data_IF_878828992838
#
_entry.id   IF_878828992838
#
_cell.length_a   1.000
_cell.length_b   1.000
_cell.length_c   1.000
_cell.angle_alpha   90.00
_cell.angle_beta   90.00
_cell.angle_gamma   90.00
#
_symmetry.space_group_name_H-M   'P 1'
#
loop_
_entity.id
_entity.type
_entity.pdbx_description
1 polymer ?
#
# COMPACT_ATOMS: atom_id res chain seq x y z
N UNK A 1 -35.98 -11.99 45.69
CA UNK A 1 -36.83 -12.08 43.83
C UNK A 1 -36.14 -10.98 43.77
N UNK A 2 -36.44 -9.59 44.12
CA UNK A 2 -36.69 -8.28 43.34
C UNK A 2 -35.09 -7.86 42.47
N UNK A 3 -34.38 -8.48 43.35
CA UNK A 3 -32.64 -8.29 43.25
C UNK A 3 -32.42 -8.48 41.70
N UNK A 4 -32.60 -9.93 42.20
CA UNK A 4 -32.60 -11.17 40.66
C UNK A 4 -32.88 -10.79 39.17
N UNK A 5 -34.24 -10.19 39.44
CA UNK A 5 -35.02 -9.90 38.41
C UNK A 5 -34.22 -8.78 38.00
N UNK A 6 -33.93 -7.63 38.64
CA UNK A 6 -32.85 -6.40 38.03
C UNK A 6 -31.63 -6.85 37.32
N UNK A 7 -31.17 -7.43 38.45
CA UNK A 7 -29.91 -8.48 37.50
C UNK A 7 -30.24 -9.29 35.94
N UNK A 8 -31.31 -10.03 36.15
CA UNK A 8 -31.42 -10.70 34.46
C UNK A 8 -31.76 -9.73 33.79
N UNK A 9 -32.65 -8.33 34.10
CA UNK A 9 -32.98 -7.51 33.30
C UNK A 9 -31.88 -6.55 32.68
N UNK A 10 -31.00 -5.68 33.71
CA UNK A 10 -29.71 -5.50 33.42
C UNK A 10 -28.39 -6.42 32.31
N UNK A 11 -28.50 -7.63 32.72
CA UNK A 11 -27.38 -8.77 31.89
C UNK A 11 -28.40 -8.95 30.32
N UNK A 12 -29.65 -9.40 30.17
CA UNK A 12 -30.52 -9.25 28.95
C UNK A 12 -30.37 -7.55 28.63
N UNK A 13 -30.01 -6.41 29.25
CA UNK A 13 -30.03 -5.22 28.45
C UNK A 13 -28.58 -5.48 28.03
N UNK A 14 -27.73 -5.80 28.49
CA UNK A 14 -26.12 -5.54 28.49
C UNK A 14 -26.40 -6.78 27.06
N UNK A 15 -26.30 -7.73 26.97
CA UNK A 15 -25.89 -8.58 25.87
C UNK A 15 -27.08 -8.11 25.09
N UNK A 16 -28.39 -7.32 25.10
CA UNK A 16 -28.86 -6.77 23.84
C UNK A 16 -28.32 -5.85 22.84
N UNK A 17 -27.22 -4.64 23.77
CA UNK A 17 -26.37 -3.67 23.71
C UNK A 17 -25.27 -4.32 23.05
N UNK A 18 -24.78 -5.51 23.42
CA UNK A 18 -23.56 -5.70 22.59
C UNK A 18 -23.77 -6.17 21.70
N UNK A 19 -25.15 -7.06 21.52
CA UNK A 19 -25.49 -7.63 20.29
C UNK A 19 -25.93 -6.71 19.49
N UNK A 20 -26.59 -5.84 19.40
CA UNK A 20 -27.10 -4.46 18.58
C UNK A 20 -25.53 -3.82 17.98
N UNK A 21 -24.51 -3.43 19.25
CA UNK A 21 -23.26 -3.32 18.91
C UNK A 21 -22.34 -3.99 17.67
N UNK A 22 -22.59 -5.31 18.00
CA UNK A 22 -21.80 -6.18 16.98
C UNK A 22 -22.08 -6.61 15.68
N UNK A 23 -23.46 -7.07 15.77
CA UNK A 23 -24.56 -7.41 14.50
C UNK A 23 -25.15 -6.57 14.09
N UNK A 24 -26.11 -5.78 14.61
CA UNK A 24 -26.89 -4.54 14.05
C UNK A 24 -26.47 -3.70 13.23
N UNK A 25 -26.02 -2.57 14.72
CA UNK A 25 -25.51 -1.15 13.91
C UNK A 25 -24.55 -1.57 12.56
N UNK A 26 -23.37 -2.54 12.78
CA UNK A 26 -22.59 -2.96 11.24
C UNK A 26 -23.39 -2.92 9.85
N UNK A 27 -24.26 -3.54 10.11
CA UNK A 27 -25.29 -3.87 9.12
C UNK A 27 -25.91 -3.03 8.68
N UNK A 28 -26.25 -1.67 9.37
CA UNK A 28 -27.12 -0.74 8.98
C UNK A 28 -25.96 0.15 8.63
N UNK A 29 -24.92 0.30 8.81
CA UNK A 29 -23.78 1.35 8.56
C UNK A 29 -23.39 0.62 7.02
N UNK A 30 -23.44 -0.45 6.84
CA UNK A 30 -22.74 -0.92 5.29
C UNK A 30 -23.99 -0.50 4.47
N UNK A 31 -25.17 -0.96 4.85
CA UNK A 31 -26.32 -0.49 4.10
C UNK A 31 -26.49 0.55 3.63
N UNK A 32 -26.29 1.71 4.73
CA UNK A 32 -26.33 2.94 4.46
C UNK A 32 -25.47 3.56 3.36
N UNK A 33 -23.80 2.67 3.64
CA UNK A 33 -22.76 3.20 3.20
C UNK A 33 -22.98 2.73 1.54
N UNK A 34 -23.87 1.70 1.12
CA UNK A 34 -23.81 0.63 -0.16
C UNK A 34 -25.36 1.91 -0.61
N UNK A 35 -26.13 2.42 -0.06
CA UNK A 35 -26.70 3.47 -0.65
C UNK A 35 -26.17 4.34 -1.31
N UNK A 36 -24.98 4.75 -1.06
CA UNK A 36 -24.40 5.97 -1.90
C UNK A 36 -24.06 5.42 -3.21
N UNK A 37 -23.84 4.06 -3.57
CA UNK A 37 -23.33 3.61 -4.51
C UNK A 37 -24.44 3.45 -5.78
N UNK A 38 -23.91 3.56 -6.70
CA UNK A 38 -25.11 3.22 -8.26
C UNK A 38 -25.46 1.68 -8.30
N UNK A 39 -25.49 1.57 -10.20
CA UNK A 39 -25.52 0.47 -10.53
C UNK A 39 -23.76 -0.43 -11.28
N UNK A 40 -23.65 -1.77 -11.40
CA UNK A 40 -22.55 -1.98 -11.67
C UNK A 40 -22.80 -1.27 -13.31
N UNK A 41 -21.38 -1.05 -13.64
CA UNK A 41 -20.66 -0.18 -15.03
C UNK A 41 -21.75 -1.37 -16.09
N UNK A 42 -22.22 -0.67 -16.76
CA UNK A 42 -23.16 -1.04 -18.03
C UNK A 42 -21.88 -1.68 -19.48
N UNK A 43 -22.17 -2.76 -20.19
CA UNK A 43 -21.22 -2.41 -21.79
C UNK A 43 -21.93 -2.00 -22.78
N UNK A 44 -21.16 -0.93 -23.25
CA UNK A 44 -21.00 -0.88 -24.23
C UNK A 44 -20.67 -1.45 -25.78
N UNK A 45 -21.17 -1.01 -26.62
CA UNK A 45 -21.05 -1.70 -28.12
C UNK A 45 -20.76 -0.54 -29.13
N UNK A 46 -19.23 -0.08 -29.51
CA UNK A 46 -18.79 0.49 -30.02
C UNK A 46 -17.59 -0.03 -31.36
N UNK A 47 -17.83 0.66 -32.67
CA UNK A 47 -17.12 0.28 -33.83
C UNK A 47 -16.73 -1.84 -33.39
N UNK A 48 -18.33 -2.27 -33.10
CA UNK A 48 -17.41 -3.92 -32.93
C UNK A 48 -17.12 -4.27 -31.79
N UNK A 49 -16.34 -3.52 -30.87
CA UNK A 49 -15.67 -3.78 -29.73
C UNK A 49 -16.61 -3.57 -28.18
N UNK A 50 -16.33 -4.03 -27.31
CA UNK A 50 -16.84 -4.05 -26.04
C UNK A 50 -16.03 -3.05 -24.93
N UNK A 51 -16.80 -1.94 -24.49
CA UNK A 51 -16.47 -1.36 -23.17
C UNK A 51 -17.13 -1.36 -22.15
N UNK A 52 -16.56 -0.91 -21.44
CA UNK A 52 -17.24 -0.68 -19.90
C UNK A 52 -17.58 1.14 -19.78
N UNK A 53 -19.17 0.92 -19.40
CA UNK A 53 -19.52 2.39 -19.49
C UNK A 53 -19.17 2.72 -17.90
N UNK A 54 -17.59 3.21 -17.53
CA UNK A 54 -17.79 2.99 -15.82
C UNK A 54 -18.94 4.24 -15.09
N UNK A 55 -18.65 5.47 -15.94
CA UNK A 55 -19.80 6.53 -15.12
C UNK A 55 -20.98 6.71 -15.71
N UNK A 56 -21.51 5.41 -16.25
CA UNK A 56 -23.00 5.22 -16.50
C UNK A 56 -23.88 6.57 -16.73
N UNK A 57 -23.17 6.64 -18.34
CA UNK A 57 -23.71 7.63 -18.46
C UNK A 57 -24.22 7.21 -20.02
N UNK A 58 -24.00 6.06 -20.85
CA UNK A 58 -24.71 5.77 -21.92
C UNK A 58 -23.80 6.19 -23.22
N UNK A 59 -22.59 6.71 -22.88
CA UNK A 59 -21.39 7.06 -24.35
C UNK A 59 -19.84 6.57 -23.74
N UNK A 60 -19.01 5.84 -24.88
CA UNK A 60 -17.85 5.60 -24.39
C UNK A 60 -17.17 7.08 -24.06
N UNK A 61 -16.45 7.47 -22.94
CA UNK A 61 -15.59 8.92 -22.68
C UNK A 61 -13.96 8.10 -22.65
N UNK A 62 -13.44 9.26 -22.89
CA UNK A 62 -11.92 9.06 -23.37
C UNK A 62 -11.38 8.02 -22.19
N UNK A 63 -11.72 8.45 -21.24
CA UNK A 63 -10.99 7.83 -19.84
C UNK A 63 -11.20 5.91 -19.86
N UNK A 64 -12.16 5.86 -20.75
CA UNK A 64 -12.98 4.66 -20.48
C UNK A 64 -12.65 4.06 -21.44
N UNK A 65 -12.01 4.68 -22.74
CA UNK A 65 -11.40 3.81 -23.67
C UNK A 65 -9.89 3.32 -23.71
N UNK A 66 -9.37 2.59 -24.03
CA UNK A 66 -7.96 1.97 -24.01
C UNK A 66 -7.20 1.90 -25.38
N UNK A 67 -7.98 2.79 -26.22
CA UNK A 67 -7.25 2.86 -27.38
C UNK A 67 -7.00 4.19 -27.40
N UNK A 68 -7.03 5.09 -26.50
CA UNK A 68 -6.61 6.80 -26.50
C UNK A 68 -5.40 6.67 -25.79
N UNK A 69 -4.31 7.46 -26.16
CA UNK A 69 -3.37 8.13 -25.15
C UNK A 69 -3.47 7.88 -23.27
N UNK A 70 -2.30 7.78 -22.71
CA UNK A 70 -2.84 7.68 -21.36
C UNK A 70 -2.95 9.02 -20.70
N UNK A 71 -2.71 10.18 -21.17
CA UNK A 71 -2.33 11.74 -20.82
C UNK A 71 -3.88 11.87 -21.02
N UNK A 72 -4.05 12.07 -22.14
CA UNK A 72 -5.73 12.22 -22.28
C UNK A 72 -6.82 11.65 -21.58
N UNK A 73 -6.66 10.49 -21.08
CA UNK A 73 -7.46 9.63 -20.56
C UNK A 73 -7.17 9.99 -18.74
N UNK A 74 -6.00 10.51 -18.83
CA UNK A 74 -5.74 11.17 -16.98
C UNK A 74 -6.52 12.42 -16.90
N UNK A 75 -6.04 13.39 -18.17
CA UNK A 75 -6.71 14.59 -17.81
C UNK A 75 -8.41 14.16 -18.12
N UNK A 76 -8.97 13.45 -18.81
CA UNK A 76 -10.49 13.23 -19.24
C UNK A 76 -10.67 13.02 -17.65
N UNK A 77 -10.60 11.87 -17.14
CA UNK A 77 -10.81 11.22 -15.99
C UNK A 77 -10.61 12.60 -14.24
N UNK A 78 -9.69 13.52 -14.78
CA UNK A 78 -9.37 14.27 -13.61
C UNK A 78 -9.65 15.67 -13.66
N UNK A 79 -11.04 15.86 -15.21
CA UNK A 79 -11.52 17.02 -15.46
C UNK A 79 -12.92 16.64 -14.89
N UNK A 80 -13.10 15.18 -14.94
CA UNK A 80 -14.48 14.87 -14.32
C UNK A 80 -14.67 14.53 -12.97
N UNK A 81 -13.61 14.77 -12.30
CA UNK A 81 -13.54 14.39 -10.96
C UNK A 81 -13.94 15.35 -10.11
N UNK A 82 -14.73 14.95 -9.15
CA UNK A 82 -15.05 16.13 -7.85
C UNK A 82 -13.69 16.20 -6.52
N UNK A 83 -13.80 17.23 -5.99
CA UNK A 83 -12.81 17.46 -4.67
C UNK A 83 -12.91 16.38 -4.14
N UNK A 84 -13.62 15.22 -3.98
CA UNK A 84 -13.66 14.84 -2.67
C UNK A 84 -12.83 13.01 -2.93
N UNK A 85 -13.44 12.78 -4.76
CA UNK A 85 -12.90 11.79 -5.68
C UNK A 85 -11.23 12.01 -5.68
N UNK A 86 -11.03 13.00 -5.88
CA UNK A 86 -9.57 13.96 -5.99
C UNK A 86 -9.06 13.08 -4.65
N UNK A 87 -9.77 14.01 -3.36
CA UNK A 87 -8.92 13.74 -2.28
C UNK A 87 -9.46 12.14 -1.82
N UNK A 88 -9.92 11.40 -2.20
CA UNK A 88 -10.01 9.66 -2.10
C UNK A 88 -8.61 9.31 -2.57
N UNK A 89 -8.28 9.57 -3.88
CA UNK A 89 -6.68 9.35 -4.55
C UNK A 89 -5.60 9.19 -3.53
N UNK A 90 -5.86 10.01 -2.83
CA UNK A 90 -4.58 10.52 -1.67
C UNK A 90 -4.64 9.65 -0.69
N UNK A 91 -5.48 8.80 -0.35
CA UNK A 91 -5.07 7.91 1.00
C UNK A 91 -4.80 6.41 0.21
N UNK A 92 -3.92 6.17 1.09
CA UNK A 92 -3.24 4.18 0.91
C UNK A 92 -4.12 3.77 2.12
N UNK A 93 -5.06 3.61 2.39
CA UNK A 93 -5.41 2.86 3.77
C UNK A 93 -5.27 1.25 3.68
N UNK A 94 -5.80 0.41 5.02
CA UNK A 94 -5.96 -0.54 5.11
C UNK A 94 -7.20 -1.20 4.88
N UNK A 95 -7.08 -2.22 4.13
CA UNK A 95 -8.96 -2.77 4.06
C UNK A 95 -8.42 -4.38 4.14
N UNK A 96 -9.35 -5.02 4.68
CA UNK A 96 -9.72 -6.46 5.36
C UNK A 96 -10.92 -7.09 4.59
N UNK A 97 -10.58 -8.60 4.33
CA UNK A 97 -11.71 -9.74 4.31
C UNK A 97 -12.04 -10.35 5.27
N UNK A 98 -13.15 -11.21 4.92
CA UNK A 98 -13.45 -11.99 5.45
C UNK A 98 -12.83 -13.66 5.16
N UNK A 99 -13.29 -14.52 5.92
CA UNK A 99 -12.01 -15.68 5.68
C UNK A 99 -12.65 -16.74 4.95
N UNK A 100 -13.96 -16.50 4.32
CA UNK A 100 -14.62 -16.82 2.80
C UNK A 100 -14.15 -16.24 2.06
N UNK A 101 -13.47 -14.74 1.57
CA UNK A 101 -13.38 -13.99 1.04
C UNK A 101 -14.51 -12.98 0.26
N UNK A 102 -15.77 -12.99 1.23
CA UNK A 102 -16.45 -12.17 1.04
C UNK A 102 -15.57 -10.43 1.68
N UNK A 103 -16.67 -9.23 1.33
CA UNK A 103 -16.45 -8.08 1.84
C UNK A 103 -16.26 -7.99 3.37
N UNK A 104 -15.32 -7.40 4.46
CA UNK A 104 -15.68 -6.78 5.41
C UNK A 104 -16.80 -6.50 5.81
N UNK A 105 -17.73 -6.11 6.29
CA UNK A 105 -18.50 -5.21 6.62
C UNK A 105 -18.72 -4.96 8.28
N UNK A 106 -18.10 -5.90 9.14
CA UNK A 106 -18.18 -6.03 10.41
C UNK A 106 -17.06 -5.79 11.11
N UNK A 107 -17.04 -4.81 12.07
CA UNK A 107 -15.66 -3.99 12.56
C UNK A 107 -15.80 -5.30 13.73
N UNK A 108 -14.69 -6.43 14.06
CA UNK A 108 -13.98 -6.44 14.92
C UNK A 108 -13.70 -5.24 16.38
N UNK A 109 -13.61 -5.23 17.60
CA UNK A 109 -13.37 -4.57 18.44
C UNK A 109 -12.10 -3.71 18.39
N UNK A 110 -11.22 -4.34 17.11
CA UNK A 110 -10.03 -3.44 16.70
C UNK A 110 -10.01 -2.64 15.24
N UNK A 111 -10.25 -1.83 15.50
CA UNK A 111 -10.58 -0.63 14.51
C UNK A 111 -10.07 -0.49 13.21
N UNK A 112 -10.86 -1.59 12.60
CA UNK A 112 -11.08 -1.30 10.63
C UNK A 112 -11.28 -0.86 10.12
N UNK A 113 -12.20 0.15 9.41
CA UNK A 113 -13.71 0.61 8.52
C UNK A 113 -13.85 -0.73 7.61
N UNK A 114 -15.03 -0.71 7.89
CA UNK A 114 -16.07 -2.02 6.74
C UNK A 114 -15.31 -1.21 5.63
N UNK A 115 -15.72 -2.41 4.13
CA UNK A 115 -15.30 -1.89 2.77
C UNK A 115 -15.85 -0.97 2.22
N UNK A 116 -17.49 -0.88 2.46
CA UNK A 116 -18.66 -0.01 1.84
C UNK A 116 -17.83 1.42 2.56
N UNK A 117 -17.33 1.54 3.53
CA UNK A 117 -17.20 2.86 4.58
C UNK A 117 -15.83 3.42 3.50
N UNK A 118 -14.83 2.36 2.99
CA UNK A 118 -13.25 3.10 2.69
C UNK A 118 -14.13 3.27 1.09
N UNK A 119 -14.63 2.63 0.47
CA UNK A 119 -14.97 2.76 -1.43
C UNK A 119 -16.16 3.56 -1.44
N UNK A 120 -17.12 3.57 -1.02
CA UNK A 120 -18.55 4.46 -1.20
C UNK A 120 -18.66 5.41 -0.50
N UNK A 121 -18.38 5.68 0.64
CA UNK A 121 -18.30 7.08 1.37
C UNK A 121 -16.61 7.47 1.52
N UNK A 122 -15.55 7.38 1.27
CA UNK A 122 -14.18 8.15 1.50
C UNK A 122 -13.91 7.90 0.39
N UNK A 123 -14.62 7.21 -0.60
CA UNK A 123 -14.14 7.36 -2.36
C UNK A 123 -12.21 7.03 -2.51
N UNK A 124 -12.03 6.01 -1.61
CA UNK A 124 -10.67 5.84 -1.59
C UNK A 124 -10.26 4.30 -2.57
N UNK A 125 -9.53 4.86 -3.32
CA UNK A 125 -8.97 3.37 -4.27
C UNK A 125 -8.10 2.65 -4.21
N UNK A 126 -6.97 3.08 -3.54
CA UNK A 126 -5.62 2.11 -2.62
C UNK A 126 -5.59 1.54 -1.58
N UNK A 127 -5.42 -0.24 -1.39
CA UNK A 127 -5.50 -0.36 -0.21
C UNK A 127 -4.26 -1.27 -0.03
N UNK A 128 -4.02 -1.31 0.86
CA UNK A 128 -3.09 -2.94 1.68
C UNK A 128 -4.02 -3.70 2.44
N UNK A 129 -3.81 -5.00 1.53
CA UNK A 129 -4.61 -5.83 2.25
C UNK A 129 -3.85 -6.74 3.91
N UNK A 130 -4.65 -6.95 5.00
CA UNK A 130 -4.15 -7.12 6.19
C UNK A 130 -4.29 -8.64 6.40
N UNK A 131 -4.90 -9.32 5.65
CA UNK A 131 -5.25 -10.66 5.37
C UNK A 131 -5.40 -11.50 4.09
N UNK A 132 -4.48 -12.60 4.73
CA UNK A 132 -3.90 -13.60 3.52
C UNK A 132 -4.99 -14.93 3.85
N UNK A 133 -6.06 -15.22 2.70
CA UNK A 133 -6.83 -16.55 3.09
C UNK A 133 -6.54 -17.28 1.63
N UNK A 134 -6.71 -18.38 1.35
CA UNK A 134 -6.32 -19.65 0.28
C UNK A 134 -6.97 -18.32 -1.18
N UNK A 135 -6.14 -18.79 -2.10
CA UNK A 135 -5.85 -18.37 -3.66
C UNK A 135 -7.25 -17.96 -4.32
N UNK A 136 -8.14 -18.68 -4.19
CA UNK A 136 -9.33 -18.50 -4.68
C UNK A 136 -10.30 -17.64 -3.55
N UNK A 137 -10.54 -17.85 -2.91
CA UNK A 137 -11.24 -16.47 -1.40
C UNK A 137 -10.15 -15.25 -2.18
N UNK A 138 -9.23 -14.87 -2.17
CA UNK A 138 -8.77 -13.72 -2.53
C UNK A 138 -9.16 -13.32 -3.96
N UNK A 139 -8.84 -14.02 -4.94
CA UNK A 139 -8.94 -13.96 -6.22
C UNK A 139 -10.19 -13.18 -5.93
N UNK A 140 -11.53 -13.92 -5.36
CA UNK A 140 -13.05 -13.70 -4.89
C UNK A 140 -13.28 -12.29 -4.61
N UNK A 141 -12.22 -12.24 -3.28
CA UNK A 141 -12.35 -11.43 -2.81
C UNK A 141 -11.80 -9.87 -3.51
N UNK A 142 -11.21 -9.77 -4.27
CA UNK A 142 -10.76 -8.67 -4.85
C UNK A 142 -11.54 -8.58 -6.18
N UNK A 143 -12.09 -9.71 -6.53
CA UNK A 143 -13.48 -9.34 -7.71
C UNK A 143 -14.46 -8.32 -7.21
N UNK A 144 -14.93 -8.83 -5.81
CA UNK A 144 -15.95 -8.00 -4.83
C UNK A 144 -15.28 -6.98 -4.66
N UNK A 145 -14.51 -6.75 -4.34
CA UNK A 145 -13.64 -5.03 -4.09
C UNK A 145 -14.18 -4.15 -5.22
N UNK A 146 -13.59 -4.51 -6.75
CA UNK A 146 -13.55 -4.52 -7.95
C UNK A 146 -14.83 -4.00 -7.99
N UNK A 147 -15.89 -4.98 -8.42
CA UNK A 147 -17.37 -5.06 -8.09
C UNK A 147 -17.88 -3.29 -7.95
N UNK A 148 -17.60 -3.56 -6.45
CA UNK A 148 -17.60 -2.15 -5.48
C UNK A 148 -17.57 -0.97 -5.83
N UNK A 149 -16.44 -0.66 -6.06
CA UNK A 149 -15.60 0.11 -6.76
C UNK A 149 -16.07 0.94 -8.39
N UNK A 150 -16.68 -0.44 -9.07
CA UNK A 150 -17.41 -0.10 -10.05
C UNK A 150 -18.96 0.09 -10.00
N UNK A 151 -19.40 0.25 -8.86
CA UNK A 151 -20.54 1.12 -8.40
C UNK A 151 -20.23 2.65 -8.01
N UNK A 152 -19.11 2.72 -7.79
CA UNK A 152 -18.93 4.60 -7.47
C UNK A 152 -19.26 5.39 -8.89
N UNK A 153 -19.34 6.84 -8.32
CA UNK A 153 -19.50 7.50 -10.05
C UNK A 153 -18.86 7.61 -10.90
N UNK A 154 -17.67 7.77 -10.95
CA UNK A 154 -16.56 7.39 -12.53
C UNK A 154 -16.45 5.44 -12.53
N UNK A 155 -16.75 4.66 -11.86
CA UNK A 155 -16.03 3.43 -11.58
C UNK A 155 -14.14 3.23 -11.81
N UNK A 156 -13.42 4.09 -10.70
CA UNK A 156 -11.99 4.28 -11.17
C UNK A 156 -11.65 2.60 -10.31
N UNK A 157 -11.09 1.75 -10.56
CA UNK A 157 -10.86 1.17 -10.45
C UNK A 157 -9.55 0.89 -9.23
N UNK A 158 -9.89 -0.67 -8.10
CA UNK A 158 -8.95 -0.56 -6.92
C UNK A 158 -7.66 -0.69 -7.22
N UNK A 159 -6.86 0.27 -6.37
CA UNK A 159 -5.47 -0.80 -6.40
C UNK A 159 -5.23 -1.67 -4.86
N UNK A 160 -4.86 -2.47 -5.10
CA UNK A 160 -4.90 -3.73 -4.08
C UNK A 160 -2.72 -4.14 -3.73
N UNK A 161 -2.66 -3.54 -2.60
CA UNK A 161 -0.92 -3.68 -2.37
C UNK A 161 -0.80 -4.87 -1.23
N UNK A 162 0.53 -5.00 -0.92
CA UNK A 162 0.69 -5.71 -0.17
C UNK A 162 2.49 -5.66 0.39
N UNK A 163 2.60 -5.95 1.35
CA UNK A 163 4.11 -6.13 1.72
C UNK A 163 4.83 -7.75 0.82
N UNK A 164 6.03 -7.80 0.87
CA UNK A 164 6.50 -8.84 0.62
C UNK A 164 5.73 -10.09 1.21
N UNK A 165 4.80 -11.04 0.47
CA UNK A 165 4.26 -12.51 0.91
C UNK A 165 5.43 -13.59 0.75
N UNK A 166 6.75 -13.45 -0.08
CA UNK A 166 7.35 -14.38 -0.32
C UNK A 166 8.76 -14.58 0.05
N UNK A 167 8.54 -13.79 1.50
CA UNK A 167 9.29 -14.30 2.54
C UNK A 167 9.73 -15.28 3.07
N UNK A 168 10.43 -15.82 3.87
CA UNK A 168 10.67 -16.89 4.68
C UNK A 168 10.14 -16.46 6.46
N UNK A 169 10.26 -15.09 7.04
CA UNK A 169 10.26 -14.56 8.37
C UNK A 169 8.21 -14.77 8.34
N UNK A 170 7.90 -15.05 9.27
CA UNK A 170 6.98 -14.72 9.58
C UNK A 170 7.03 -13.22 10.83
N UNK A 171 6.17 -12.54 10.19
CA UNK A 171 6.13 -11.37 10.55
C UNK A 171 4.66 -11.04 10.88
N UNK A 172 3.80 -11.04 11.88
CA UNK A 172 2.54 -10.92 12.33
C UNK A 172 2.07 -9.75 11.78
N UNK A 173 2.62 -8.12 11.88
CA UNK A 173 2.40 -7.06 11.62
C UNK A 173 2.91 -7.02 10.27
N UNK A 174 3.98 -7.81 9.51
CA UNK A 174 3.80 -7.13 8.35
C UNK A 174 3.29 -8.27 7.04
N UNK A 175 2.56 -9.08 7.41
CA UNK A 175 1.57 -10.20 7.33
C UNK A 175 1.67 -11.52 7.22
N UNK A 176 0.63 -12.40 8.33
CA UNK A 176 0.52 -13.96 8.09
C UNK A 176 1.01 -14.52 6.35
N UNK A 177 1.86 -14.47 5.76
CA UNK A 177 1.70 -15.73 4.99
C UNK A 177 1.52 -17.16 4.91
N UNK A 178 0.30 -17.70 5.51
CA UNK A 178 -0.10 -18.57 6.21
C UNK A 178 0.21 -19.80 5.08
N UNK A 179 1.32 -20.23 4.69
CA UNK A 179 2.05 -21.42 3.38
C UNK A 179 1.01 -21.19 2.12
N UNK A 180 0.98 -20.21 1.71
CA UNK A 180 -0.14 -20.16 0.28
C UNK A 180 0.34 -19.46 -0.65
N UNK A 181 1.69 -18.61 -0.72
CA UNK A 181 2.65 -18.17 -1.28
C UNK A 181 4.27 -18.98 -1.61
N UNK A 182 4.85 -19.35 -2.82
CA UNK A 182 6.36 -19.62 -2.89
C UNK A 182 7.28 -18.92 -1.95
N UNK A 183 7.88 -19.39 -1.10
CA UNK A 183 8.92 -19.13 -0.24
C UNK A 183 10.07 -18.67 -0.88
N UNK A 184 10.94 -17.82 -0.46
CA UNK A 184 12.49 -17.51 -1.11
C UNK A 184 13.19 -17.29 0.41
N UNK A 185 14.46 -17.15 0.13
CA UNK A 185 15.27 -15.93 1.05
C UNK A 185 14.81 -14.40 0.60
N UNK A 186 15.27 -13.78 1.71
CA UNK A 186 15.26 -12.85 1.91
C UNK A 186 15.90 -11.73 0.89
N UNK A 187 15.36 -10.45 0.47
CA UNK A 187 16.61 -9.72 -0.24
C UNK A 187 18.10 -9.96 0.02
N UNK A 188 18.48 -10.29 1.19
CA UNK A 188 19.97 -10.30 1.54
C UNK A 188 20.27 -11.78 1.19
N UNK A 189 19.62 -12.86 1.04
CA UNK A 189 19.80 -14.45 0.71
C UNK A 189 19.93 -14.45 -0.69
N UNK A 190 19.24 -13.67 -1.50
CA UNK A 190 19.04 -12.92 -2.94
C UNK A 190 20.18 -12.41 -3.32
N UNK A 191 20.69 -11.11 -2.47
CA UNK A 191 21.96 -10.90 -2.97
C UNK A 191 23.20 -11.77 -3.15
N UNK A 192 23.45 -12.81 -1.87
CA UNK A 192 24.50 -13.48 -1.82
C UNK A 192 24.78 -14.58 -2.83
N UNK A 193 23.17 -14.59 -3.72
CA UNK A 193 23.83 -15.33 -5.35
C UNK A 193 24.64 -14.20 -6.01
N UNK A 194 24.61 -13.22 -6.32
CA UNK A 194 25.42 -12.23 -6.77
C UNK A 194 24.96 -12.57 -8.81
N UNK A 195 23.37 -13.15 -8.48
CA UNK A 195 22.81 -13.35 -10.01
C UNK A 195 21.40 -12.87 -10.07
N UNK A 196 21.71 -11.65 -10.92
CA UNK A 196 20.49 -10.48 -11.13
C UNK A 196 19.39 -11.07 -11.77
N UNK A 197 19.92 -12.23 -12.86
CA UNK A 197 18.72 -13.24 -13.74
C UNK A 197 18.00 -13.75 -12.74
N UNK A 198 18.33 -14.74 -12.09
CA UNK A 198 18.13 -15.62 -10.65
C UNK A 198 16.86 -14.06 -9.91
N UNK A 199 17.42 -13.41 -9.57
CA UNK A 199 16.53 -12.35 -9.00
C UNK A 199 14.77 -11.80 -9.61
N UNK A 200 15.28 -11.86 -11.33
CA UNK A 200 14.62 -11.31 -11.99
C UNK A 200 13.32 -12.18 -12.46
N UNK A 201 14.07 -13.84 -12.39
CA UNK A 201 13.30 -15.24 -12.10
C UNK A 201 12.28 -15.00 -11.28
N UNK A 202 12.92 -15.15 -9.60
CA UNK A 202 11.99 -15.03 -8.98
C UNK A 202 11.01 -14.04 -8.55
N UNK A 203 11.27 -12.28 -8.86
CA UNK A 203 10.70 -11.55 -9.06
C UNK A 203 9.12 -11.58 -9.49
N UNK A 204 9.92 -12.40 -11.41
CA UNK A 204 8.76 -12.77 -12.31
C UNK A 204 7.50 -14.08 -11.65
N UNK A 205 8.14 -15.02 -11.11
CA UNK A 205 7.25 -16.18 -10.18
C UNK A 205 5.78 -15.36 -9.22
N UNK A 206 6.73 -14.70 -8.46
CA UNK A 206 6.10 -13.82 -7.48
C UNK A 206 5.19 -13.09 -7.85
N UNK A 207 5.12 -12.20 -9.18
CA UNK A 207 4.57 -11.57 -9.45
C UNK A 207 3.28 -12.43 -9.99
N UNK A 208 3.19 -13.70 -10.95
CA UNK A 208 2.22 -14.41 -11.25
C UNK A 208 1.52 -14.44 -10.53
N UNK A 209 1.98 -15.34 -9.43
CA UNK A 209 1.26 -15.35 -8.16
C UNK A 209 0.57 -14.28 -7.27
N UNK A 210 0.99 -12.92 -7.41
CA UNK A 210 0.24 -11.32 -6.80
C UNK A 210 -0.88 -11.47 -8.18
N UNK A 211 -0.61 -12.05 -9.54
CA UNK A 211 -1.43 -11.18 -10.22
C UNK A 211 -2.63 -12.57 -10.28
N UNK A 212 -2.57 -13.39 -9.68
CA UNK A 212 -3.38 -14.16 -9.34
C UNK A 212 -4.75 -14.08 -8.41
N UNK A 213 -4.36 -13.64 -7.24
CA UNK A 213 -4.72 -13.34 -6.49
C UNK A 213 -5.44 -11.90 -6.66
N UNK A 214 -5.23 -10.68 -7.28
CA UNK A 214 -5.67 -9.53 -7.35
C UNK A 214 -4.68 -8.46 -7.11
N UNK A 215 -3.52 -9.10 -6.19
CA UNK A 215 -2.74 -7.91 -5.90
C UNK A 215 -2.19 -7.33 -7.13
N UNK A 216 -1.89 -6.10 -6.87
CA UNK A 216 -1.54 -5.37 -8.43
C UNK A 216 -0.14 -4.01 -7.98
N UNK A 217 0.19 -4.01 -6.70
CA UNK A 217 1.43 -3.24 -5.96
C UNK A 217 1.51 -4.13 -4.81
N UNK A 218 3.66 -4.07 -4.91
CA UNK A 218 3.94 -4.80 -4.20
C UNK A 218 4.60 -3.47 -3.48
N UNK A 219 4.60 -3.64 -2.20
CA UNK A 219 5.23 -2.26 -1.09
C UNK A 219 6.07 -2.79 -1.11
N UNK A 220 7.50 -3.00 -1.77
CA UNK A 220 8.44 -3.36 -2.13
C UNK A 220 9.41 -3.18 -3.68
N UNK A 221 10.60 -3.46 -3.96
CA UNK A 221 11.43 -3.85 -2.99
C UNK A 221 12.12 -2.42 -1.95
N UNK A 222 13.02 -3.11 -1.11
CA UNK A 222 13.63 -2.36 -0.23
C UNK A 222 15.35 -2.16 -0.85
N UNK A 223 15.20 -0.39 -1.18
CA UNK A 223 16.20 -0.61 -1.53
C UNK A 223 17.49 0.28 -0.91
N UNK A 224 17.17 0.36 0.12
CA UNK A 224 17.94 0.60 1.19
C UNK A 224 19.16 -0.18 1.29
N UNK A 225 20.45 0.25 1.75
CA UNK A 225 21.58 -0.37 2.83
C UNK A 225 21.88 -1.02 3.23
N UNK A 226 22.38 -1.82 3.81
CA UNK A 226 23.41 -2.37 5.20
C UNK A 226 24.32 -2.07 5.67
N UNK A 227 24.39 -0.43 6.08
CA UNK A 227 25.43 0.05 6.28
C UNK A 227 25.96 0.25 7.69
N UNK A 228 24.60 0.17 8.33
CA UNK A 228 24.37 -0.16 9.91
C UNK A 228 24.24 -1.13 9.84
N UNK A 229 24.85 -2.54 10.87
CA UNK A 229 24.65 -4.03 10.72
C UNK A 229 23.99 -4.13 12.24
N UNK A 230 23.80 -2.89 13.09
CA UNK A 230 22.70 -3.33 14.33
C UNK A 230 21.35 -2.88 13.97
N UNK A 231 21.31 -2.28 12.58
CA UNK A 231 19.78 -1.65 12.04
C UNK A 231 18.90 -2.88 11.50
N UNK A 232 18.06 -3.52 12.57
CA UNK A 232 16.78 -4.70 12.29
C UNK A 232 16.56 -5.03 11.03
N UNK A 233 16.14 -4.02 10.11
CA UNK A 233 16.03 -4.23 8.62
C UNK A 233 16.73 -4.31 8.09
N UNK A 234 18.24 -4.88 8.18
CA UNK A 234 19.25 -5.23 7.19
C UNK A 234 18.75 -6.39 6.36
N UNK A 235 18.08 -7.38 7.08
CA UNK A 235 17.97 -8.60 6.02
C UNK A 235 17.02 -8.69 4.70
N UNK A 236 16.40 -7.24 5.16
CA UNK A 236 15.22 -7.28 4.25
C UNK A 236 15.78 -6.18 2.57
N UNK A 237 17.40 -5.91 2.78
CA UNK A 237 18.15 -5.31 1.89
C UNK A 237 18.75 -6.37 0.80
N UNK A 238 19.02 -5.56 -0.10
CA UNK A 238 20.34 -6.14 -1.01
C UNK A 238 21.94 -6.20 -0.29
N UNK A 239 22.03 -6.11 0.40
CA UNK A 239 23.47 -5.96 1.63
C UNK A 239 23.80 -4.33 1.52
N UNK A 240 25.07 -3.94 1.58
CA UNK A 240 25.63 -3.26 1.96
C UNK A 240 26.59 -2.02 0.42
N UNK A 241 26.98 -3.25 -0.15
CA UNK A 241 27.02 -2.84 -1.79
C UNK A 241 26.47 -1.82 -2.63
N UNK A 242 26.72 -0.86 -2.59
CA UNK A 242 25.89 -0.28 -3.78
C UNK A 242 25.24 -0.33 -4.88
N UNK A 243 26.80 -0.93 -5.09
CA UNK A 243 26.24 -1.91 -6.79
C UNK A 243 25.43 -2.66 -7.34
N UNK A 244 26.29 -4.02 -6.14
CA UNK A 244 25.37 -4.75 -6.20
C UNK A 244 24.06 -4.75 -5.67
N UNK A 245 23.53 -3.83 -4.77
CA UNK A 245 22.13 -3.62 -4.63
C UNK A 245 21.61 -3.14 -5.80
N UNK A 246 22.14 -1.97 -6.46
CA UNK A 246 21.55 -1.15 -7.71
C UNK A 246 21.39 -2.38 -8.37
N UNK A 247 22.26 -3.39 -8.84
CA UNK A 247 21.88 -4.24 -9.90
C UNK A 247 20.51 -5.58 -9.26
N UNK A 248 20.77 -5.54 -8.17
CA UNK A 248 19.35 -6.81 -7.92
C UNK A 248 18.32 -5.61 -7.69
N UNK A 249 18.17 -4.60 -7.11
CA UNK A 249 16.93 -3.55 -7.11
C UNK A 249 16.26 -3.94 -9.04
N UNK A 250 17.51 -3.52 -9.62
CA UNK A 250 17.05 -3.32 -11.28
C UNK A 250 16.11 -4.89 -11.56
N UNK A 251 16.64 -5.53 -11.28
CA UNK A 251 16.49 -6.81 -11.73
C UNK A 251 15.58 -7.15 -11.08
N UNK A 252 14.96 -6.89 -9.95
CA UNK A 252 13.88 -7.30 -9.20
C UNK A 252 12.12 -6.58 -9.65
N UNK A 253 12.79 -5.04 -10.04
CA UNK A 253 11.68 -4.06 -10.15
C UNK A 253 11.10 -4.71 -11.92
N UNK A 254 12.52 -5.14 -12.77
CA UNK A 254 11.82 -5.64 -13.76
C UNK A 254 10.91 -6.72 -13.97
N UNK A 255 11.28 -7.46 -13.41
CA UNK A 255 10.53 -8.99 -12.88
C UNK A 255 9.44 -8.81 -12.82
N UNK A 256 9.06 -7.98 -11.63
CA UNK A 256 7.20 -7.75 -11.09
C UNK A 256 6.36 -6.80 -11.97
N UNK A 257 7.32 -5.76 -12.80
CA UNK A 257 6.72 -4.47 -13.39
C UNK A 257 6.61 -4.96 -14.85
N UNK A 258 7.38 -5.61 -15.46
CA UNK A 258 8.39 -4.91 -16.45
C UNK A 258 8.83 -4.02 -17.08
N UNK A 259 8.51 -3.58 -17.84
CA UNK A 259 9.01 -2.43 -18.43
C UNK A 259 8.15 -1.88 -20.42
N UNK A 260 7.42 -1.37 -20.43
CA UNK A 260 6.39 -0.82 -19.33
C UNK A 260 5.26 -1.49 -18.79
N UNK A 261 4.37 -0.87 -17.92
CA UNK A 261 3.44 -1.52 -17.42
C UNK A 261 2.11 -1.97 -18.06
N UNK A 262 1.72 -3.56 -17.88
CA UNK A 262 0.71 -4.22 -18.03
C UNK A 262 -0.13 -4.78 -17.53
N UNK A 263 -1.14 -5.66 -18.11
CA UNK A 263 -1.85 -6.10 -17.27
C UNK A 263 -1.58 -7.52 -16.51
N UNK A 264 -0.71 -7.89 -17.25
CA UNK A 264 0.45 -8.80 -16.27
C UNK A 264 1.18 -8.46 -15.13
N UNK A 265 1.76 -6.92 -14.79
CA UNK A 265 2.38 -6.50 -14.19
C UNK A 265 2.08 -5.79 -12.62
N UNK A 266 2.53 -6.52 -12.19
CA UNK A 266 2.69 -6.02 -10.46
C UNK A 266 3.37 -4.51 -10.24
N UNK A 267 3.10 -3.43 -10.06
CA UNK A 267 3.48 -1.90 -9.85
C UNK A 267 4.52 -2.22 -8.34
N UNK A 268 5.94 -1.67 -8.18
CA UNK A 268 6.64 -1.61 -7.55
C UNK A 268 6.62 -0.34 -6.78
N UNK A 269 6.80 -0.50 -5.18
CA UNK A 269 6.75 0.90 -4.70
C UNK A 269 8.21 0.61 -3.65
N UNK A 270 8.97 1.29 -4.51
CA UNK A 270 10.61 0.94 -3.99
C UNK A 270 10.90 2.04 -2.71
N UNK A 271 11.64 1.58 -1.70
CA UNK A 271 11.49 1.83 -0.46
C UNK A 271 12.83 2.05 0.23
N UNK A 272 13.31 2.90 1.14
CA UNK A 272 12.46 3.71 1.86
C UNK A 272 13.59 5.38 1.92
N UNK A 273 13.21 5.80 -0.07
CA UNK A 273 13.74 7.00 0.22
C UNK A 273 13.92 8.02 1.34
N UNK A 274 15.07 8.57 1.45
CA UNK A 274 16.41 8.27 0.24
C UNK A 274 17.45 7.29 0.84
N UNK A 275 17.05 6.31 1.68
CA UNK A 275 17.91 5.13 2.19
C UNK A 275 17.92 5.23 3.63
N UNK A 276 16.96 4.36 4.25
CA UNK A 276 17.06 4.31 5.48
C UNK A 276 17.98 3.60 6.24
N UNK A 277 19.23 2.38 5.41
CA UNK A 277 19.78 2.07 6.24
C UNK A 277 20.68 2.59 7.00
N UNK A 278 21.31 3.69 6.97
CA UNK A 278 22.54 4.27 8.07
C UNK A 278 21.74 5.17 9.30
N UNK A 279 20.51 4.23 10.03
CA UNK A 279 20.14 4.89 10.80
C UNK A 279 21.25 4.82 12.10
N UNK A 280 20.91 6.03 13.01
CA UNK A 280 21.97 6.45 14.40
C UNK A 280 21.73 4.96 15.09
N UNK A 281 22.71 4.66 15.58
CA UNK A 281 22.46 3.39 16.44
C UNK A 281 22.07 2.38 15.98
N UNK A 282 21.51 2.30 14.64
CA UNK A 282 20.86 1.14 14.17
C UNK A 282 19.16 1.07 14.78
N UNK A 283 19.07 2.02 15.06
CA UNK A 283 17.60 1.92 15.78
C UNK A 283 16.31 2.49 14.65
N UNK A 284 15.42 1.89 14.94
CA UNK A 284 14.05 2.49 13.43
C UNK A 284 12.82 3.52 13.73
N UNK A 285 13.30 4.38 12.79
CA UNK A 285 12.57 5.50 13.01
C UNK A 285 10.70 5.09 12.73
N UNK A 286 10.68 4.23 13.32
CA UNK A 286 8.85 3.98 13.81
C UNK A 286 9.27 4.31 15.29
N UNK A 287 9.90 4.29 15.59
CA UNK A 287 10.04 4.64 16.99
C UNK A 287 10.50 5.95 17.23
N UNK A 288 10.28 6.37 18.54
CA UNK A 288 10.59 7.94 18.76
C UNK A 288 12.38 8.19 19.05
N UNK A 289 12.84 7.18 19.56
CA UNK A 289 14.26 7.06 19.78
C UNK A 289 14.99 6.37 18.64
N UNK A 290 14.72 6.40 17.51
CA UNK A 290 15.45 6.16 16.16
C UNK A 290 14.77 6.79 15.30
N UNK A 291 14.35 8.02 15.39
CA UNK A 291 14.26 9.24 14.76
C UNK A 291 15.01 9.01 13.66
N UNK A 292 16.48 9.82 13.78
CA UNK A 292 17.70 10.35 13.53
C UNK A 292 18.44 9.27 12.67
N UNK A 293 18.68 9.50 11.43
CA UNK A 293 19.18 9.33 10.35
C UNK A 293 20.57 9.79 9.94
N UNK A 294 21.75 9.54 9.85
CA UNK A 294 23.19 9.83 9.81
C UNK A 294 23.51 9.30 8.65
N UNK A 295 24.58 9.95 7.74
CA UNK A 295 25.45 9.47 7.16
C UNK A 295 27.06 9.54 7.01
N UNK A 296 27.13 8.83 8.08
CA UNK A 296 28.61 8.66 7.94
C UNK A 296 29.59 8.61 6.88
N UNK A 297 30.59 9.57 6.95
CA UNK A 297 31.48 9.99 5.91
C UNK A 297 31.17 10.40 4.44
N UNK A 298 30.11 11.22 4.86
CA UNK A 298 29.22 11.57 3.74
C UNK A 298 28.78 11.28 3.09
N UNK A 299 28.35 9.77 2.84
CA UNK A 299 27.71 8.56 1.64
C UNK A 299 26.43 8.86 1.49
N UNK A 300 25.84 10.08 1.69
CA UNK A 300 24.22 10.97 1.25
C UNK A 300 24.00 9.76 0.18
N UNK A 301 25.08 10.56 -1.32
CA UNK A 301 24.94 9.99 -2.64
C UNK A 301 25.08 8.44 -2.70
N UNK A 302 25.92 8.11 -1.84
CA UNK A 302 26.24 6.71 -1.86
C UNK A 302 24.56 5.69 -2.02
N UNK A 303 24.39 5.89 -1.15
CA UNK A 303 22.83 5.63 -0.52
C UNK A 303 21.27 5.83 -1.80
N UNK A 304 21.73 6.85 -2.59
CA UNK A 304 21.05 7.19 -3.52
C UNK A 304 21.21 5.97 -4.70
N UNK A 305 22.03 5.75 -5.09
CA UNK A 305 22.58 4.94 -5.85
C UNK A 305 21.55 3.73 -6.45
N UNK A 306 21.06 2.85 -5.69
CA UNK A 306 19.81 2.03 -5.92
C UNK A 306 18.28 2.31 -6.11
N UNK A 307 18.45 3.70 -5.53
CA UNK A 307 17.14 4.49 -6.68
C UNK A 307 17.16 4.88 -7.96
N UNK A 308 18.54 5.05 -7.81
CA UNK A 308 18.75 5.71 -9.25
C UNK A 308 18.42 4.21 -10.30
N UNK A 309 19.10 3.35 -9.83
CA UNK A 309 18.95 2.10 -10.35
C UNK A 309 17.46 2.00 -11.03
N UNK A 310 16.72 2.07 -9.29
CA UNK A 310 15.24 1.61 -9.64
C UNK A 310 14.35 2.96 -10.57
N UNK A 311 15.02 3.76 -10.58
CA UNK A 311 14.19 5.19 -11.42
C UNK A 311 14.91 4.55 -13.34
N UNK A 312 15.81 4.42 -13.11
CA UNK A 312 16.34 3.85 -14.56
C UNK A 312 15.24 2.66 -15.08
N UNK A 313 14.83 1.35 -14.22
CA UNK A 313 14.32 0.31 -13.97
C UNK A 313 12.97 0.66 -14.41
N UNK A 314 12.54 1.85 -14.11
CA UNK A 314 10.99 2.02 -14.02
C UNK A 314 9.97 2.22 -13.22
N UNK A 315 10.53 2.06 -11.80
CA UNK A 315 10.00 2.01 -10.86
C UNK A 315 8.50 2.84 -10.74
N UNK A 316 7.36 2.41 -10.51
CA UNK A 316 6.11 2.76 -10.44
C UNK A 316 6.06 3.77 -9.40
N UNK A 317 6.41 3.54 -8.18
CA UNK A 317 6.46 4.16 -6.76
C UNK A 317 7.37 4.43 -6.26
N UNK A 318 7.47 5.77 -5.33
CA UNK A 318 8.69 5.59 -4.03
C UNK A 318 7.64 5.73 -2.91
N UNK A 319 8.49 4.97 -1.78
CA UNK A 319 7.75 5.41 -0.51
C UNK A 319 9.00 6.14 0.41
N UNK A 320 8.67 7.34 1.42
CA UNK A 320 9.84 8.08 1.77
C UNK A 320 9.57 7.36 3.16
N UNK A 321 11.10 7.62 3.86
CA UNK A 321 11.10 6.82 5.24
C UNK A 321 10.30 8.01 6.69
N UNK A 322 10.46 7.35 7.43
CA UNK A 322 10.34 8.87 8.90
C UNK A 322 11.27 9.55 9.16
N UNK A 323 12.93 8.90 9.18
CA UNK A 323 13.60 9.81 10.04
C UNK A 323 13.58 11.13 9.35
N UNK A 324 14.37 11.85 10.36
CA UNK A 324 14.99 13.09 10.38
C UNK A 324 16.42 13.20 10.05
N UNK A 325 16.89 14.38 9.22
CA UNK A 325 18.06 14.12 8.77
C UNK A 325 19.16 14.93 9.73
N UNK A 326 20.15 14.00 10.15
CA UNK A 326 21.43 14.78 10.76
C UNK A 326 22.73 15.11 9.71
N UNK A 327 23.12 16.02 9.96
CA UNK A 327 24.60 16.33 9.36
C UNK A 327 24.77 16.47 8.05
N UNK A 328 23.21 16.73 7.04
CA UNK A 328 23.58 16.79 6.04
C UNK A 328 22.50 18.29 5.39
N UNK A 329 22.45 18.77 4.57
CA UNK A 329 21.83 20.22 4.31
C UNK A 329 20.91 20.15 3.67
N UNK A 330 19.80 19.43 4.53
CA UNK A 330 18.30 19.60 4.72
C UNK A 330 17.49 19.67 5.18
N UNK A 331 16.38 20.29 5.58
CA UNK A 331 15.61 20.34 5.93
C UNK A 331 15.41 19.94 7.51
N UNK A 332 15.60 19.97 8.59
CA UNK A 332 15.41 19.12 9.93
C UNK A 332 14.11 18.36 9.96
N UNK A 333 13.57 17.81 9.40
CA UNK A 333 11.82 17.29 9.80
C UNK A 333 12.16 16.17 8.82
N UNK A 334 11.15 15.07 9.46
CA UNK A 334 11.46 13.58 8.70
C UNK A 334 11.00 13.54 7.56
N UNK A 335 11.63 12.76 6.27
CA UNK A 335 11.81 12.71 4.78
C UNK A 335 10.19 12.20 3.84
N UNK A 336 8.93 12.07 4.63
CA UNK A 336 8.00 12.26 4.38
C UNK A 336 7.18 14.05 4.55
N UNK A 337 8.30 14.65 5.01
CA UNK A 337 7.53 16.35 5.24
C UNK A 337 8.70 17.07 4.68
N UNK A 338 9.74 16.30 4.23
CA UNK A 338 11.09 16.97 4.07
C UNK A 338 10.94 17.97 2.16
N UNK A 339 10.88 19.09 1.86
CA UNK A 339 10.66 19.31 0.57
C UNK A 339 11.76 19.55 -0.10
N UNK A 340 13.11 19.32 0.39
CA UNK A 340 14.43 19.02 -0.36
C UNK A 340 14.12 17.82 -0.99
N UNK A 341 13.74 16.82 -0.06
CA UNK A 341 13.72 15.08 -0.69
C UNK A 341 12.90 14.87 -1.64
N UNK A 342 11.12 15.69 -1.37
CA UNK A 342 10.73 15.60 -2.20
C UNK A 342 10.15 16.19 -3.43
N UNK A 343 10.66 17.49 -3.22
CA UNK A 343 10.24 18.06 -4.37
C UNK A 343 12.10 18.55 -5.26
N UNK A 344 12.98 18.99 -4.13
CA UNK A 344 14.54 18.92 -4.65
C UNK A 344 14.95 17.71 -5.27
N UNK A 345 14.79 16.83 -4.57
CA UNK A 345 15.52 15.45 -5.30
C UNK A 345 14.75 14.57 -6.08
N UNK A 346 13.17 14.17 -5.72
CA UNK A 346 12.46 13.72 -6.43
C UNK A 346 11.64 14.21 -7.76
N UNK A 347 11.26 14.88 -7.21
CA UNK A 347 10.53 16.11 -8.66
C UNK A 347 11.75 16.74 -9.84
N UNK A 348 12.56 17.29 -8.81
CA UNK A 348 13.62 18.15 -9.54
C UNK A 348 14.69 17.65 -10.34
N UNK A 349 15.57 17.02 -9.18
CA UNK A 349 16.70 16.12 -9.82
C UNK A 349 16.69 14.73 -10.51
N UNK A 350 15.75 14.37 -10.25
CA UNK A 350 15.40 13.08 -10.66
C UNK A 350 14.51 12.72 -12.12
N UNK A 351 13.41 13.82 -11.87
CA UNK A 351 12.28 13.91 -12.82
C UNK A 351 11.49 13.18 -12.40
N UNK A 352 10.94 12.10 -11.70
CA UNK A 352 10.20 11.29 -11.03
C UNK A 352 8.83 11.55 -11.39
N UNK A 353 8.49 10.68 -11.93
CA UNK A 353 6.68 11.05 -12.57
C UNK A 353 5.93 10.14 -11.78
N UNK A 354 6.64 9.45 -10.91
CA UNK A 354 5.88 8.43 -10.41
C UNK A 354 4.93 8.60 -9.02
N UNK A 355 4.20 7.95 -8.67
CA UNK A 355 3.37 8.11 -7.27
C UNK A 355 4.19 8.42 -6.12
N UNK A 356 4.70 8.89 -5.23
CA UNK A 356 5.28 9.03 -3.89
C UNK A 356 4.18 9.20 -2.77
N UNK A 357 4.48 7.89 -2.05
CA UNK A 357 3.89 7.65 -1.23
C UNK A 357 4.54 7.84 0.33
N UNK A 358 3.77 8.35 1.20
CA UNK A 358 4.41 7.76 2.56
C UNK A 358 4.01 6.27 3.24
N UNK A 359 5.45 6.11 4.15
CA UNK A 359 4.69 4.89 5.27
C UNK A 359 3.85 5.08 6.25
N UNK A 360 3.53 4.07 6.78
CA UNK A 360 2.34 3.81 7.12
C UNK A 360 2.46 4.88 8.62
N UNK A 361 1.08 5.01 9.32
CA UNK A 361 1.02 5.78 10.12
C UNK A 361 1.53 7.05 10.71
N UNK A 362 1.99 7.72 8.91
CA UNK A 362 2.96 9.30 9.36
C UNK A 362 2.43 10.08 10.23
N UNK A 363 1.10 10.45 10.46
CA UNK A 363 0.34 11.19 10.32
C UNK A 363 -0.62 11.22 11.54
N UNK A 364 -0.84 9.77 11.64
CA UNK A 364 -1.84 8.99 12.59
C UNK A 364 -1.66 8.37 13.29
N UNK A 365 -1.51 8.58 14.50
CA UNK A 365 -1.37 7.38 15.84
C UNK A 365 -2.12 6.10 15.93
N UNK A 366 -1.68 5.20 16.83
CA UNK A 366 -2.39 4.19 17.38
C UNK A 366 -2.98 4.22 18.49
N UNK A 367 -4.32 4.44 18.69
CA UNK A 367 -4.77 4.62 20.13
C UNK A 367 -5.88 3.92 20.43
N UNK A 368 -6.10 3.35 21.59
CA UNK A 368 -6.65 2.43 22.40
C UNK A 368 -7.81 3.25 23.20
N UNK A 369 -8.88 3.09 23.84
CA UNK A 369 -9.35 3.46 24.77
C UNK A 369 -8.81 4.79 24.82
N UNK A 370 -9.29 5.77 23.63
CA UNK A 370 -8.48 7.02 24.06
C UNK A 370 -7.07 7.35 24.48
N UNK A 371 -6.45 6.13 24.88
CA UNK A 371 -4.41 6.35 25.20
C UNK A 371 -4.30 6.02 23.92
N UNK A 372 -3.04 6.87 23.78
CA UNK A 372 -1.88 6.60 22.50
C UNK A 372 -1.25 5.28 22.72
N UNK A 373 -1.08 4.12 22.01
CA UNK A 373 -0.34 3.51 22.62
C UNK A 373 1.03 3.84 21.26
N UNK A 374 0.77 4.04 19.97
CA UNK A 374 2.11 3.78 19.34
C UNK A 374 1.68 5.31 18.29
N UNK A 375 2.67 6.49 18.64
CA UNK A 375 2.59 7.93 18.13
C UNK A 375 2.74 8.01 16.33
N UNK A 376 2.74 8.98 15.81
CA UNK A 376 2.16 9.12 14.84
C UNK A 376 3.89 9.36 14.08
N UNK A 377 4.24 9.15 13.55
CA UNK A 377 5.71 9.30 12.70
C UNK A 377 5.94 11.02 11.87
N UNK A 378 5.76 11.67 12.99
CA UNK A 378 5.68 13.07 12.44
C UNK A 378 6.93 13.80 12.96
N UNK A 379 7.85 13.20 12.54
CA UNK A 379 9.34 13.68 13.38
C UNK A 379 9.98 15.29 12.44
N UNK A 380 10.32 16.22 14.00
CA UNK A 380 9.89 17.67 13.43
C UNK A 380 8.83 18.27 13.17
N UNK A 381 7.91 17.78 13.18
CA UNK A 381 6.43 18.66 12.68
C UNK A 381 5.65 18.27 13.65
N UNK A 382 5.33 17.45 14.86
CA UNK A 382 4.90 17.65 15.57
C UNK A 382 3.83 18.54 16.64
#
# INVERSE_FOLDING_TARGET
MKILIFILVGLFAFVYALYYWLEIKPEVVARQNLSLLGEEAGLLQVDGHKFRDLNKNGRLDVYEDPRRPLEERVEDLLGQMTLEEKAGLMFHATIGMNEDGTLREKSALISLPPSSDLIARRLMNHFKVTRIAAPRQMAEWANHVQKLAERTRLGIPITISSNSLHSFMQNPVAGMAEEIFSRFPEQAGLAATRDPELVQQFANIARQEYVAVGIRLALHPMADLATEPRWSRAVGTFGEDANLASEMIAAYILGFQGNPLGSQSVACMTKHFPGAGPQRNGEDAHFPYGKEQVYPGGLFEYHLKPFEAAFQAGTAQIMLYYSIPVGIPFEKVGFGFNKDIVTGLLRKRYGFEGVICTDQMLIHPIKYMGRELIPAKAWGVE
#
